data_IF_757181974977
#
_entry.id   IF_757181974977
#
_cell.length_a   1.000
_cell.length_b   1.000
_cell.length_c   1.000
_cell.angle_alpha   90.00
_cell.angle_beta   90.00
_cell.angle_gamma   90.00
#
_symmetry.space_group_name_H-M   'P 1'
#
loop_
_entity.id
_entity.type
_entity.pdbx_description
1 polymer ?
#
# COMPACT_ATOMS: atom_id res chain seq x y z
N UNK A 1 13.62 38.26 -9.39
CA UNK A 1 13.87 37.09 -9.55
C UNK A 1 13.88 36.79 -11.25
N UNK A 2 14.42 35.98 -11.82
CA UNK A 2 15.08 35.94 -13.16
C UNK A 2 13.63 35.05 -13.35
N UNK A 3 13.32 34.24 -12.89
CA UNK A 3 12.08 33.29 -13.23
C UNK A 3 10.47 33.72 -13.28
N UNK A 4 10.54 35.17 -12.03
CA UNK A 4 9.53 35.71 -11.85
C UNK A 4 9.52 36.90 -13.21
N UNK A 5 10.24 37.25 -13.25
CA UNK A 5 10.54 38.36 -14.57
C UNK A 5 10.15 37.48 -16.07
N UNK A 6 10.93 36.47 -16.31
CA UNK A 6 10.00 35.96 -17.26
C UNK A 6 8.97 35.40 -17.62
N UNK A 7 8.59 35.15 -16.56
CA UNK A 7 7.16 34.67 -16.64
C UNK A 7 5.71 35.73 -16.28
N UNK A 8 6.24 37.00 -15.25
CA UNK A 8 5.83 37.94 -15.66
C UNK A 8 5.52 38.69 -17.89
N UNK A 9 6.81 38.65 -17.83
CA UNK A 9 6.76 39.19 -19.42
C UNK A 9 6.03 37.86 -20.17
N UNK A 10 6.02 36.90 -20.30
CA UNK A 10 5.31 35.77 -20.78
C UNK A 10 3.71 35.98 -20.59
N UNK A 11 3.02 36.03 -19.90
CA UNK A 11 1.85 36.20 -19.43
C UNK A 11 1.26 37.87 -20.30
N UNK A 12 2.55 38.82 -20.15
CA UNK A 12 2.39 40.26 -20.86
C UNK A 12 2.23 39.65 -22.30
N UNK A 13 2.76 39.61 -22.95
CA UNK A 13 2.96 39.12 -24.48
C UNK A 13 2.17 37.98 -24.92
N UNK A 14 3.12 36.49 -24.64
CA UNK A 14 2.69 35.33 -25.32
C UNK A 14 1.72 34.75 -24.64
N UNK A 15 1.29 34.71 -23.44
CA UNK A 15 -0.26 34.10 -22.51
C UNK A 15 -1.64 34.96 -23.75
N UNK A 16 -1.70 36.02 -23.80
CA UNK A 16 -2.75 36.43 -24.96
C UNK A 16 -2.66 35.96 -26.42
N UNK A 17 -1.99 35.51 -26.67
CA UNK A 17 -1.25 34.83 -27.90
C UNK A 17 -2.57 34.11 -28.53
N UNK A 18 -3.03 33.74 -29.60
CA UNK A 18 -4.01 32.61 -30.50
C UNK A 18 -3.19 31.01 -30.13
N UNK A 19 -1.68 31.00 -29.90
CA UNK A 19 -1.57 29.93 -29.68
C UNK A 19 -1.87 28.90 -28.46
N UNK A 20 -1.78 30.24 -26.75
CA UNK A 20 -1.95 30.09 -25.66
C UNK A 20 -4.17 29.69 -25.94
N UNK A 21 -4.79 30.53 -26.41
CA UNK A 21 -5.92 30.25 -26.52
C UNK A 21 -6.96 29.25 -26.97
N UNK A 22 -6.27 28.27 -28.47
CA UNK A 22 -6.48 27.49 -28.97
C UNK A 22 -5.89 26.55 -28.40
N UNK A 23 -4.85 26.31 -27.45
CA UNK A 23 -4.31 24.97 -26.93
C UNK A 23 -5.29 23.75 -26.84
N UNK A 24 -5.51 22.97 -27.08
CA UNK A 24 -6.03 22.12 -26.44
C UNK A 24 -5.45 21.03 -26.29
N UNK A 25 -5.35 20.46 -24.62
CA UNK A 25 -4.52 19.36 -23.96
C UNK A 25 -5.28 17.54 -24.71
N UNK A 26 -5.69 17.70 -25.11
CA UNK A 26 -6.31 16.28 -25.75
C UNK A 26 -5.63 16.19 -27.23
N UNK A 27 -5.21 17.46 -28.06
CA UNK A 27 -4.75 17.17 -29.34
C UNK A 27 -3.35 17.43 -29.42
N UNK A 28 -2.86 18.15 -28.16
CA UNK A 28 -1.22 18.73 -28.11
C UNK A 28 -0.72 18.48 -26.82
N UNK A 29 0.56 17.82 -26.31
CA UNK A 29 0.96 17.40 -25.41
C UNK A 29 1.15 19.04 -24.44
N UNK A 30 1.00 19.21 -23.28
CA UNK A 30 1.58 20.64 -22.27
C UNK A 30 2.98 20.98 -22.43
N UNK A 31 3.86 19.25 -22.56
CA UNK A 31 5.43 19.55 -22.23
C UNK A 31 5.58 19.86 -23.67
N UNK A 32 5.24 19.49 -24.61
CA UNK A 32 5.61 20.19 -25.81
C UNK A 32 5.44 21.16 -26.30
N UNK A 33 4.10 21.66 -26.17
CA UNK A 33 3.75 22.73 -26.39
C UNK A 33 4.53 23.98 -25.65
N UNK A 34 4.49 23.85 -24.24
CA UNK A 34 5.52 24.43 -23.19
C UNK A 34 6.75 24.79 -23.89
N UNK A 35 7.38 23.26 -24.01
CA UNK A 35 8.95 23.66 -24.75
C UNK A 35 9.22 24.60 -26.03
N UNK A 36 7.93 24.11 -27.20
CA UNK A 36 8.48 25.11 -28.23
C UNK A 36 7.95 26.57 -27.94
N UNK A 37 7.10 26.81 -26.92
CA UNK A 37 6.70 28.07 -26.33
C UNK A 37 7.96 28.91 -25.86
N UNK A 38 8.45 28.32 -24.80
CA UNK A 38 9.85 28.86 -23.76
C UNK A 38 10.63 28.57 -23.98
N UNK A 39 11.48 28.19 -25.03
CA UNK A 39 12.59 27.59 -25.55
C UNK A 39 13.17 28.72 -26.16
N UNK A 40 12.70 29.33 -27.09
CA UNK A 40 13.33 30.88 -27.79
C UNK A 40 13.57 31.79 -26.75
N UNK A 41 12.69 32.23 -25.97
CA UNK A 41 12.97 33.57 -24.99
C UNK A 41 12.76 33.44 -23.28
N UNK A 42 12.51 32.32 -23.14
CA UNK A 42 12.42 31.87 -21.30
C UNK A 42 12.94 30.92 -20.93
N UNK A 43 14.26 30.50 -21.19
CA UNK A 43 15.16 29.47 -20.67
C UNK A 43 14.89 29.18 -18.94
N UNK A 44 15.49 29.98 -18.74
CA UNK A 44 15.22 29.69 -16.70
C UNK A 44 13.59 29.26 -16.68
N UNK A 45 12.41 30.08 -17.28
CA UNK A 45 11.50 30.09 -17.08
C UNK A 45 11.12 28.45 -17.42
N UNK A 46 11.71 27.99 -18.50
CA UNK A 46 11.62 26.50 -19.31
C UNK A 46 11.84 25.70 -18.39
N UNK A 47 13.14 25.98 -17.72
CA UNK A 47 13.85 25.03 -16.56
C UNK A 47 13.41 24.46 -15.40
N UNK A 48 12.71 25.68 -14.76
CA UNK A 48 11.86 25.83 -13.61
C UNK A 48 10.58 25.12 -14.12
N UNK A 49 9.52 25.28 -15.23
CA UNK A 49 8.57 24.65 -15.80
C UNK A 49 9.10 23.14 -15.52
N UNK A 50 10.15 22.72 -16.09
CA UNK A 50 10.75 20.86 -16.40
C UNK A 50 10.71 20.91 -14.75
N UNK A 51 11.11 21.02 -13.88
CA UNK A 51 11.27 21.05 -12.79
C UNK A 51 10.13 20.62 -12.15
N UNK A 52 9.07 21.55 -12.33
CA UNK A 52 7.81 21.34 -11.96
C UNK A 52 6.53 20.48 -12.44
N UNK A 53 6.70 20.02 -13.89
CA UNK A 53 6.60 19.19 -14.68
C UNK A 53 7.17 17.69 -14.00
N UNK A 54 8.49 17.54 -13.53
CA UNK A 54 8.68 16.84 -12.86
C UNK A 54 8.45 16.29 -11.55
N UNK A 55 8.28 17.20 -10.79
CA UNK A 55 7.86 16.96 -9.64
C UNK A 55 6.44 16.12 -9.65
N UNK A 56 6.68 15.02 -9.44
CA UNK A 56 5.37 14.10 -8.85
C UNK A 56 4.51 15.09 -8.09
N UNK A 57 3.13 15.32 -8.53
CA UNK A 57 2.16 15.78 -8.04
C UNK A 57 1.88 14.60 -6.40
N UNK A 58 2.63 14.97 -5.62
CA UNK A 58 2.40 14.55 -4.36
C UNK A 58 0.57 14.07 -3.90
N UNK A 59 0.04 13.36 -4.05
CA UNK A 59 -0.96 12.58 -3.26
C UNK A 59 -2.46 13.13 -3.81
N UNK A 60 -2.26 14.15 -4.46
CA UNK A 60 -3.97 14.48 -4.70
C UNK A 60 -4.92 14.08 -5.59
N UNK A 61 -4.06 12.97 -6.28
CA UNK A 61 -4.66 12.42 -7.57
C UNK A 61 -5.28 10.99 -6.60
N UNK A 62 -3.83 10.53 -5.69
CA UNK A 62 -4.69 9.37 -4.84
C UNK A 62 -5.93 9.13 -4.16
N UNK A 63 -5.51 10.71 -3.80
CA UNK A 63 -7.02 10.90 -2.65
C UNK A 63 -8.66 10.96 -3.17
N UNK A 64 -7.99 11.26 -4.64
CA UNK A 64 -9.39 11.63 -5.03
C UNK A 64 -9.63 9.76 -6.18
N UNK A 65 -8.95 8.99 -5.85
CA UNK A 65 -8.50 7.67 -6.00
C UNK A 65 -9.22 7.05 -5.41
N UNK A 66 -9.21 7.01 -4.04
CA UNK A 66 -9.39 5.96 -2.91
C UNK A 66 -11.39 5.69 -2.93
N UNK A 67 -11.91 7.24 -3.48
CA UNK A 67 -13.45 6.89 -3.61
C UNK A 67 -13.77 6.09 -4.71
N UNK A 68 -13.05 6.71 -5.93
CA UNK A 68 -13.51 5.47 -7.36
C UNK A 68 -12.59 4.12 -7.28
N UNK A 69 -11.63 4.09 -6.53
CA UNK A 69 -11.03 2.46 -6.95
C UNK A 69 -11.15 1.36 -6.76
N UNK A 70 -12.51 1.55 -5.81
CA UNK A 70 -13.28 -0.12 -5.87
C UNK A 70 -13.59 -0.42 -7.25
N UNK A 71 -13.80 0.47 -8.47
CA UNK A 71 -14.04 -0.43 -9.79
C UNK A 71 -12.60 0.29 -10.76
N UNK A 72 -11.31 1.00 -10.46
CA UNK A 72 -10.17 1.16 -11.06
C UNK A 72 -9.31 -0.03 -10.71
N UNK A 73 -9.24 -0.52 -9.54
CA UNK A 73 -8.36 -1.20 -9.13
C UNK A 73 -8.44 -3.06 -10.08
N UNK A 74 -9.39 -3.31 -10.63
CA UNK A 74 -9.83 -4.44 -11.37
C UNK A 74 -8.72 -3.35 -12.96
N UNK A 75 -8.39 -2.67 -13.03
CA UNK A 75 -7.73 -2.55 -14.27
C UNK A 75 -6.17 -2.40 -14.10
N UNK A 76 -5.61 -2.55 -13.07
CA UNK A 76 -4.45 -2.21 -12.46
C UNK A 76 -3.55 -3.08 -11.75
N UNK A 77 -3.95 -4.70 -12.07
CA UNK A 77 -3.50 -5.83 -11.50
C UNK A 77 -3.16 -6.72 -12.77
N UNK A 78 -2.43 -5.93 -14.01
CA UNK A 78 -1.76 -7.22 -14.72
C UNK A 78 -0.53 -6.43 -15.69
N UNK A 79 -0.63 -5.44 -15.76
CA UNK A 79 0.46 -4.49 -16.73
C UNK A 79 0.95 -3.27 -16.01
N UNK A 80 2.12 -3.40 -15.88
CA UNK A 80 2.22 -2.11 -15.40
C UNK A 80 2.15 -0.66 -16.28
N UNK A 81 1.51 0.47 -15.79
CA UNK A 81 1.01 1.45 -16.78
C UNK A 81 2.24 2.04 -17.59
N UNK A 82 3.64 2.02 -17.16
CA UNK A 82 4.76 2.08 -18.09
C UNK A 82 4.50 0.80 -19.11
N UNK A 83 4.53 0.02 -19.05
CA UNK A 83 4.64 -0.93 -20.26
C UNK A 83 3.45 -0.60 -21.16
N UNK A 84 2.21 0.00 -20.94
CA UNK A 84 1.22 0.64 -21.72
C UNK A 84 1.40 1.64 -22.48
N UNK A 85 2.24 2.54 -21.96
CA UNK A 85 2.54 3.79 -22.37
C UNK A 85 3.74 3.50 -23.73
N UNK A 86 4.67 2.62 -22.82
CA UNK A 86 5.67 2.08 -24.36
C UNK A 86 4.57 1.86 -25.27
N UNK A 87 3.70 0.72 -25.10
CA UNK A 87 2.98 0.21 -26.24
C UNK A 87 2.40 1.42 -27.18
N UNK A 88 1.55 2.35 -26.24
CA UNK A 88 0.96 3.36 -27.11
C UNK A 88 2.18 4.55 -27.75
N UNK A 89 3.18 4.70 -26.91
CA UNK A 89 4.21 5.45 -27.68
C UNK A 89 4.85 4.90 -28.94
N UNK A 90 5.09 3.11 -29.18
CA UNK A 90 5.34 2.54 -30.33
C UNK A 90 4.19 2.65 -31.01
N UNK A 91 2.91 2.47 -31.04
CA UNK A 91 2.02 2.35 -31.81
C UNK A 91 1.89 3.78 -32.45
N UNK A 92 1.83 4.67 -31.79
CA UNK A 92 2.15 6.43 -32.23
C UNK A 92 2.93 6.98 -33.26
N UNK A 93 4.25 5.89 -33.15
CA UNK A 93 5.63 6.08 -33.89
C UNK A 93 5.33 5.19 -35.21
N UNK A 94 4.52 4.70 -35.17
CA UNK A 94 4.33 3.97 -36.25
C UNK A 94 2.87 4.50 -37.07
N UNK A 95 2.26 5.67 -36.79
CA UNK A 95 1.10 6.25 -37.38
C UNK A 95 0.16 5.75 -37.19
N UNK A 96 -0.08 4.37 -36.69
CA UNK A 96 -1.64 3.57 -36.14
C UNK A 96 -1.00 2.08 -36.03
N UNK A 97 -2.33 1.43 -35.35
CA UNK A 97 -2.36 0.26 -35.09
C UNK A 97 -1.76 -0.78 -36.15
N UNK A 98 -2.52 -0.33 -37.26
CA UNK A 98 -2.68 -0.89 -38.73
C UNK A 98 -1.29 -1.10 -39.35
N UNK A 99 -0.36 -0.30 -38.98
CA UNK A 99 1.26 -0.16 -39.26
C UNK A 99 2.13 -0.41 -38.43
N UNK A 100 1.94 -0.66 -37.48
CA UNK A 100 3.06 -1.72 -36.74
C UNK A 100 3.55 -2.65 -37.49
N UNK A 101 4.90 -3.05 -37.67
CA UNK A 101 5.47 -3.92 -38.50
C UNK A 101 5.37 -5.01 -37.30
N UNK A 102 5.26 -6.45 -37.74
CA UNK A 102 4.78 -7.57 -37.38
C UNK A 102 6.30 -8.32 -37.37
N UNK A 103 6.97 -8.06 -36.61
CA UNK A 103 8.77 -8.65 -35.96
C UNK A 103 8.76 -10.33 -35.56
N UNK A 104 8.98 -10.96 -36.19
CA UNK A 104 9.35 -12.24 -35.47
C UNK A 104 9.22 -12.57 -34.35
N UNK A 105 10.23 -11.73 -33.06
CA UNK A 105 10.04 -11.30 -31.71
C UNK A 105 8.19 -10.77 -31.34
N UNK A 106 7.53 -10.30 -32.05
CA UNK A 106 6.44 -10.15 -31.49
C UNK A 106 5.60 -11.70 -31.86
N UNK A 107 5.78 -12.15 -32.96
CA UNK A 107 5.35 -13.29 -32.79
C UNK A 107 5.18 -14.73 -32.67
N UNK A 108 6.81 -14.83 -32.05
CA UNK A 108 6.92 -15.84 -30.93
C UNK A 108 6.80 -15.50 -29.36
N UNK A 109 6.11 -14.23 -28.93
CA UNK A 109 5.72 -13.71 -28.44
C UNK A 109 4.57 -14.31 -27.99
N UNK A 110 3.74 -13.89 -28.96
CA UNK A 110 1.95 -13.80 -29.14
C UNK A 110 1.89 -15.43 -29.06
N UNK A 111 2.53 -16.58 -29.94
CA UNK A 111 2.51 -17.53 -29.77
C UNK A 111 2.97 -18.05 -28.88
N UNK A 112 3.84 -18.07 -27.55
CA UNK A 112 4.07 -18.65 -26.01
C UNK A 112 3.29 -17.86 -25.31
N UNK A 113 2.36 -16.74 -25.47
CA UNK A 113 1.45 -16.12 -24.33
C UNK A 113 0.29 -17.31 -23.84
N UNK A 114 -0.26 -17.87 -24.54
CA UNK A 114 -1.28 -19.06 -24.08
C UNK A 114 -0.65 -19.71 -23.07
N UNK A 115 0.49 -19.86 -23.50
CA UNK A 115 1.62 -21.47 -22.18
C UNK A 115 2.07 -20.30 -20.81
N UNK A 116 2.56 -19.11 -21.15
CA UNK A 116 2.63 -18.46 -19.80
C UNK A 116 1.54 -18.18 -19.25
N UNK A 117 0.37 -17.58 -19.29
CA UNK A 117 -0.80 -17.52 -18.98
C UNK A 117 -1.11 -18.77 -18.14
N UNK A 118 -0.80 -20.12 -18.85
CA UNK A 118 -1.20 -21.23 -17.93
C UNK A 118 -0.52 -21.39 -17.04
N UNK A 119 0.71 -21.10 -17.37
CA UNK A 119 2.04 -20.97 -15.96
C UNK A 119 1.64 -20.47 -14.85
N UNK A 120 0.99 -18.92 -15.19
CA UNK A 120 0.81 -17.96 -14.28
C UNK A 120 -0.30 -18.14 -13.25
N UNK A 121 -1.20 -18.66 -14.09
CA UNK A 121 -2.54 -19.12 -13.67
C UNK A 121 -1.95 -20.55 -12.32
N UNK A 122 -1.77 -21.45 -12.86
CA UNK A 122 -0.79 -22.60 -11.45
C UNK A 122 -0.28 -22.31 -10.28
N UNK A 123 0.54 -20.99 -10.71
CA UNK A 123 1.54 -20.48 -10.20
C UNK A 123 0.50 -19.96 -8.74
N UNK A 124 -0.43 -18.89 -9.40
CA UNK A 124 -1.53 -18.18 -8.47
C UNK A 124 -2.15 -18.81 -7.41
N UNK A 125 -2.40 -19.96 -8.40
CA UNK A 125 -3.25 -21.14 -7.42
C UNK A 125 -2.37 -21.99 -6.73
N UNK A 126 -1.37 -21.95 -6.80
CA UNK A 126 -0.03 -22.78 -5.42
C UNK A 126 -0.01 -22.17 -4.55
N UNK A 127 0.34 -20.50 -4.85
CA UNK A 127 0.58 -19.65 -4.12
C UNK A 127 -0.64 -19.44 -3.00
N UNK A 128 -1.76 -19.40 -3.56
CA UNK A 128 -3.31 -19.19 -2.75
C UNK A 128 -3.57 -20.87 -1.79
N UNK A 129 -3.06 -21.91 -2.50
CA UNK A 129 -3.45 -22.89 -1.61
C UNK A 129 -1.92 -22.59 0.00
N UNK A 130 -0.83 -22.37 -0.97
CA UNK A 130 0.04 -22.55 0.05
C UNK A 130 -0.07 -21.42 1.35
N UNK A 131 -0.71 -20.28 1.28
CA UNK A 131 -1.01 -19.19 1.85
C UNK A 131 -2.11 -19.76 2.46
N UNK A 132 -3.16 -20.34 2.08
CA UNK A 132 -4.63 -21.28 2.65
C UNK A 132 -3.56 -22.36 3.89
N UNK A 133 -2.95 -22.98 3.56
CA UNK A 133 -2.19 -23.99 4.35
C UNK A 133 -1.74 -23.79 5.62
N UNK A 134 -0.80 -22.13 5.57
CA UNK A 134 -0.36 -21.63 6.56
C UNK A 134 -1.26 -21.30 7.19
N UNK A 135 -2.25 -20.34 7.01
CA UNK A 135 -2.97 -19.60 7.66
C UNK A 135 -3.98 -20.93 9.11
N UNK A 136 -4.03 -22.34 8.31
CA UNK A 136 -4.66 -23.05 9.18
C UNK A 136 -3.59 -23.58 10.05
N UNK A 137 -2.75 -23.90 9.67
CA UNK A 137 -1.10 -24.16 10.23
C UNK A 137 -1.38 -23.49 11.65
N UNK A 138 -1.26 -21.84 11.34
CA UNK A 138 -1.53 -21.21 12.22
C UNK A 138 -3.01 -21.09 13.45
N UNK A 139 -4.05 -21.34 13.11
CA UNK A 139 -5.06 -21.38 13.39
C UNK A 139 -5.06 -22.28 14.62
N UNK A 140 -4.52 -23.23 13.62
CA UNK A 140 -4.61 -24.89 14.63
C UNK A 140 -3.65 -24.59 15.86
N UNK A 141 -2.62 -23.89 15.51
CA UNK A 141 -1.58 -24.06 16.60
C UNK A 141 -1.79 -22.18 17.54
N UNK A 142 -2.46 -21.80 17.36
CA UNK A 142 -3.37 -21.04 18.36
C UNK A 142 -4.42 -21.37 19.10
N UNK A 143 -5.35 -22.65 18.43
CA UNK A 143 -6.12 -22.98 19.28
C UNK A 143 -5.87 -23.86 20.53
N UNK A 144 -4.47 -25.04 20.23
CA UNK A 144 -3.81 -25.53 20.80
C UNK A 144 -3.57 -24.38 22.18
N UNK A 145 -2.48 -23.61 22.06
CA UNK A 145 -2.16 -22.25 23.01
C UNK A 145 -3.45 -22.25 23.76
N UNK A 146 -4.50 -21.48 22.73
CA UNK A 146 -5.16 -21.22 24.21
C UNK A 146 -5.86 -22.71 24.53
N UNK A 147 -6.23 -23.50 24.32
CA UNK A 147 -6.62 -25.22 25.21
C UNK A 147 -5.30 -25.07 26.15
N UNK A 148 -4.06 -24.86 25.95
CA UNK A 148 -3.31 -24.95 27.05
C UNK A 148 -3.01 -23.66 28.54
N UNK A 149 -3.44 -22.88 28.03
CA UNK A 149 -3.47 -21.46 28.83
C UNK A 149 -5.09 -22.00 29.51
N UNK A 150 -5.74 -22.70 29.61
CA UNK A 150 -7.06 -22.73 29.88
C UNK A 150 -6.87 -23.31 31.53
N UNK A 151 -5.37 -24.02 31.65
CA UNK A 151 -5.11 -25.30 32.67
C UNK A 151 -4.50 -23.97 33.62
N UNK A 152 -3.51 -23.14 33.26
CA UNK A 152 -2.81 -22.19 34.42
C UNK A 152 -3.98 -21.31 34.83
N UNK A 153 -5.27 -20.63 33.98
CA UNK A 153 -5.96 -19.52 34.40
C UNK A 153 -6.92 -20.29 35.57
N UNK A 154 -7.42 -21.58 35.17
CA UNK A 154 -7.91 -22.30 36.21
C UNK A 154 -7.60 -22.33 37.61
N UNK A 155 -6.05 -22.56 37.11
CA UNK A 155 -5.50 -22.70 38.78
C UNK A 155 -5.05 -21.61 39.56
N UNK A 156 -4.75 -20.75 38.40
CA UNK A 156 -4.70 -19.30 39.18
C UNK A 156 -6.27 -18.58 40.09
N UNK A 157 -7.15 -19.40 39.48
CA UNK A 157 -8.74 -18.42 39.80
C UNK A 157 -8.91 -19.52 40.84
N UNK A 158 -8.03 -20.79 41.13
CA UNK A 158 -8.18 -21.52 42.75
C UNK A 158 -7.62 -20.57 43.07
N UNK A 159 -6.31 -20.53 43.09
CA UNK A 159 -5.25 -19.95 43.83
C UNK A 159 -5.78 -18.75 44.79
N UNK A 160 -6.63 -17.82 43.96
CA UNK A 160 -7.09 -16.58 44.24
C UNK A 160 -8.12 -16.98 45.09
N UNK A 161 -9.29 -17.48 44.67
CA UNK A 161 -9.76 -17.92 45.76
C UNK A 161 -9.86 -18.72 47.25
N UNK A 162 -8.81 -19.19 47.07
CA UNK A 162 -8.25 -20.29 48.61
C UNK A 162 -7.20 -18.84 49.16
N UNK A 163 -6.69 -18.27 48.77
CA UNK A 163 -6.06 -17.13 48.64
C UNK A 163 -7.03 -15.99 50.10
N UNK A 164 -8.00 -15.73 48.84
CA UNK A 164 -9.02 -14.71 49.53
C UNK A 164 -9.80 -15.65 50.81
N UNK A 165 -10.06 -16.84 50.75
CA UNK A 165 -10.89 -17.62 51.98
C UNK A 165 -10.22 -17.27 53.54
N UNK A 166 -8.72 -17.26 52.84
CA UNK A 166 -7.82 -17.74 54.18
C UNK A 166 -7.35 -16.34 54.23
N UNK A 167 -7.92 -15.06 53.68
CA UNK A 167 -7.86 -13.44 54.61
C UNK A 167 -9.24 -13.45 54.71
N UNK A 168 -10.13 -14.02 54.99
CA UNK A 168 -11.71 -13.60 55.28
C UNK A 168 -11.31 -14.48 56.43
N UNK A 169 -10.42 -16.08 56.85
CA UNK A 169 -10.97 -16.62 57.81
C UNK A 169 -9.87 -15.97 58.42
N UNK A 170 -8.65 -15.15 58.34
CA UNK A 170 -7.88 -14.62 59.16
C UNK A 170 -8.68 -13.28 59.86
N UNK A 171 -9.74 -12.48 59.26
CA UNK A 171 -10.51 -11.82 59.99
C UNK A 171 -11.35 -12.18 61.44
N UNK A 172 -11.57 -13.26 61.42
CA UNK A 172 -12.24 -14.05 62.49
C UNK A 172 -11.30 -14.50 63.58
N UNK A 173 -10.19 -14.19 63.44
CA UNK A 173 -8.83 -15.02 64.43
C UNK A 173 -8.14 -14.10 65.01
N UNK A 174 -7.19 -14.33 65.99
CA UNK A 174 -6.78 -13.11 66.69
C UNK A 174 -5.32 -13.98 67.19
N UNK A 175 -4.30 -13.10 67.17
CA UNK A 175 -2.68 -13.29 67.76
C UNK A 175 -2.15 -14.07 66.76
N UNK A 176 -1.19 -15.42 67.20
CA UNK A 176 -0.40 -16.17 66.12
C UNK A 176 -1.24 -16.84 65.19
N UNK A 177 -2.59 -17.10 64.83
CA UNK A 177 -3.25 -17.84 64.21
C UNK A 177 -3.70 -16.83 63.32
N UNK A 178 -4.02 -15.63 63.42
CA UNK A 178 -4.45 -14.36 62.14
C UNK A 178 -3.22 -14.37 61.46
N UNK A 179 -1.84 -14.18 62.31
CA UNK A 179 -0.76 -13.73 60.98
C UNK A 179 -0.11 -14.85 60.23
N UNK A 180 -0.40 -16.34 60.89
CA UNK A 180 0.01 -17.67 59.82
C UNK A 180 -0.83 -17.40 58.68
N UNK A 181 -2.31 -17.12 58.95
CA UNK A 181 -3.46 -17.58 57.63
C UNK A 181 -2.88 -16.13 56.95
N UNK A 182 -3.04 -14.85 57.42
CA UNK A 182 -2.20 -13.89 57.05
C UNK A 182 -1.23 -14.29 55.93
N UNK A 183 0.04 -14.85 56.42
CA UNK A 183 1.25 -15.30 55.61
C UNK A 183 0.65 -16.13 54.66
N UNK A 184 -0.02 -17.08 55.00
CA UNK A 184 -0.46 -17.94 53.75
C UNK A 184 -1.02 -17.21 52.39
N UNK A 185 -2.16 -16.55 52.87
CA UNK A 185 -2.46 -16.24 51.90
C UNK A 185 -1.99 -15.24 50.97
N UNK A 186 -0.75 -14.50 51.59
CA UNK A 186 0.20 -13.50 50.85
C UNK A 186 1.21 -14.34 50.20
N UNK A 187 1.75 -15.15 50.48
CA UNK A 187 2.51 -16.62 50.07
C UNK A 187 1.54 -17.06 48.54
N UNK A 188 0.33 -17.42 48.49
CA UNK A 188 -0.60 -17.79 47.46
C UNK A 188 -0.24 -16.71 46.40
N UNK A 189 -0.73 -15.43 47.02
CA UNK A 189 -0.76 -14.06 45.56
C UNK A 189 0.74 -14.29 45.29
N UNK A 190 1.56 -13.92 46.36
CA UNK A 190 2.96 -14.04 45.62
C UNK A 190 3.95 -15.30 44.43
N UNK A 191 2.89 -15.99 44.80
CA UNK A 191 2.82 -17.44 44.23
C UNK A 191 2.22 -17.48 42.26
N UNK A 192 0.91 -16.53 42.46
CA UNK A 192 0.09 -16.02 40.97
C UNK A 192 0.58 -14.95 40.83
N UNK A 193 1.19 -13.92 40.93
CA UNK A 193 1.81 -13.23 40.42
C UNK A 193 3.36 -13.23 39.61
N UNK A 194 3.76 -14.49 39.88
CA UNK A 194 5.33 -14.90 39.30
C UNK A 194 4.76 -15.70 37.85
N UNK A 195 3.26 -16.06 38.01
CA UNK A 195 3.28 -17.20 36.53
C UNK A 195 2.61 -16.51 35.43
#
# INVERSE_FOLDING_TARGET
DVIIQQFTSLLSLEGRGEQFRSFQPFKQRVDVFLHLTLSPSYMDLLRFCQSVLLLSHGQATVERGFSINKEVETCNLGESLEALRLICDNVSSCCGVLKVPLTKDLLASVASARSQYRLYLEQVKRESDAQTQKRKAAEDELQELKQQRKVPDEVCAILENDANKLAEEAEGKAGSKMAQLITKSNTQKETQGEK
#
